data_IF_510716771155
#
_entry.id   IF_510716771155
#
_cell.length_a   1.000
_cell.length_b   1.000
_cell.length_c   1.000
_cell.angle_alpha   90.00
_cell.angle_beta   90.00
_cell.angle_gamma   90.00
#
_symmetry.space_group_name_H-M   'P 1'
#
loop_
_entity.id
_entity.type
_entity.pdbx_description
1 polymer ?
#
# COMPACT_ATOMS: atom_id res chain seq x y z
N UNK A 1 0.45 -18.78 -25.27
CA UNK A 1 0.29 -17.58 -25.96
C UNK A 1 0.29 -16.64 -25.46
N UNK A 2 1.22 -16.13 -24.62
CA UNK A 2 0.80 -15.51 -22.81
C UNK A 2 1.19 -13.88 -23.49
N UNK A 3 0.42 -13.45 -23.17
CA UNK A 3 0.66 -11.51 -23.27
C UNK A 3 1.40 -11.06 -21.87
N UNK A 4 2.72 -10.68 -22.07
CA UNK A 4 3.69 -10.18 -21.04
C UNK A 4 3.60 -8.52 -21.30
N UNK A 5 2.49 -8.01 -20.58
CA UNK A 5 2.39 -6.24 -20.56
C UNK A 5 2.22 -6.19 -19.18
N UNK A 6 3.74 -5.07 -19.45
CA UNK A 6 4.11 -3.64 -19.10
C UNK A 6 4.40 -3.24 -17.59
N UNK A 7 5.22 -4.18 -16.86
CA UNK A 7 5.59 -3.37 -15.59
C UNK A 7 6.94 -2.20 -16.21
N UNK A 8 6.12 -1.03 -16.43
CA UNK A 8 7.37 0.12 -16.62
C UNK A 8 6.60 0.94 -16.82
N UNK A 9 6.18 1.92 -15.34
CA UNK A 9 6.15 3.22 -15.40
C UNK A 9 5.50 3.60 -14.15
N UNK A 10 5.66 3.72 -13.09
CA UNK A 10 5.63 4.53 -11.45
C UNK A 10 7.15 4.67 -10.96
N UNK A 11 7.94 5.42 -11.49
CA UNK A 11 8.98 6.39 -10.59
C UNK A 11 9.60 7.39 -11.26
N UNK A 12 8.38 8.64 -11.91
CA UNK A 12 8.90 9.80 -12.59
C UNK A 12 8.17 10.37 -11.93
N UNK A 13 7.72 10.32 -10.52
CA UNK A 13 7.00 11.94 -9.46
C UNK A 13 7.68 12.03 -8.41
N UNK A 14 8.82 12.57 -8.22
CA UNK A 14 9.78 12.56 -7.22
C UNK A 14 10.60 13.41 -7.33
N UNK A 15 10.46 14.49 -8.31
CA UNK A 15 11.67 15.50 -9.06
C UNK A 15 11.47 16.67 -9.52
N UNK A 16 9.81 17.05 -8.54
CA UNK A 16 9.63 18.50 -9.39
C UNK A 16 8.67 19.46 -8.44
N UNK A 17 9.51 19.76 -7.39
CA UNK A 17 8.77 20.54 -5.89
C UNK A 17 10.05 21.33 -5.85
N UNK A 18 10.88 21.37 -5.98
CA UNK A 18 11.87 22.50 -5.16
C UNK A 18 13.19 23.40 -6.20
N UNK A 19 11.74 24.35 -6.74
CA UNK A 19 12.19 25.45 -7.87
C UNK A 19 11.36 26.19 -7.52
N UNK A 20 10.89 26.86 -6.26
CA UNK A 20 10.23 28.33 -6.22
C UNK A 20 11.23 29.52 -5.58
N UNK A 21 11.56 28.94 -4.15
CA UNK A 21 12.52 29.62 -2.95
C UNK A 21 14.15 30.06 -3.56
N UNK A 22 14.01 30.61 -4.53
CA UNK A 22 15.31 31.27 -4.44
C UNK A 22 16.46 32.82 -5.42
N UNK A 23 14.85 33.68 -5.10
CA UNK A 23 14.68 34.85 -5.73
C UNK A 23 14.72 35.81 -4.71
N UNK A 24 14.97 35.93 -3.74
CA UNK A 24 14.77 37.05 -2.27
C UNK A 24 16.13 37.11 -1.97
N UNK A 25 16.77 37.62 -2.37
CA UNK A 25 18.40 38.13 -1.98
C UNK A 25 18.63 38.94 -2.93
N UNK A 26 18.31 39.66 -3.69
CA UNK A 26 19.36 41.04 -4.71
C UNK A 26 17.95 41.94 -4.83
N UNK A 27 18.04 42.84 -3.49
CA UNK A 27 17.44 44.44 -2.83
C UNK A 27 17.34 44.22 -1.91
N UNK A 28 18.05 45.33 -1.11
CA UNK A 28 18.60 46.56 -0.81
C UNK A 28 19.87 46.71 -0.73
N UNK A 29 20.53 47.01 -1.35
CA UNK A 29 22.20 47.74 -1.41
C UNK A 29 22.65 48.31 -2.57
N UNK A 30 21.65 49.69 -2.44
CA UNK A 30 22.58 50.59 -4.07
C UNK A 30 21.47 51.56 -3.65
N UNK A 31 21.60 53.12 -2.50
CA UNK A 31 21.77 54.52 -2.96
C UNK A 31 22.29 54.90 -2.35
N UNK A 32 23.82 54.89 -2.19
CA UNK A 32 24.52 55.66 -2.20
C UNK A 32 25.11 56.35 -3.36
N UNK A 33 25.14 57.78 -3.35
CA UNK A 33 26.09 58.60 -4.32
C UNK A 33 24.69 59.06 -5.21
N UNK A 34 24.53 60.25 -4.64
CA UNK A 34 24.81 61.93 -5.56
C UNK A 34 24.22 62.67 -5.19
N UNK A 35 24.98 63.35 -3.96
CA UNK A 35 24.74 64.91 -3.69
C UNK A 35 26.10 65.78 -3.28
N UNK A 36 27.10 65.97 -3.62
CA UNK A 36 27.90 66.28 -2.98
C UNK A 36 27.78 68.09 -3.37
N UNK A 37 27.82 68.52 -2.33
CA UNK A 37 28.71 69.89 -2.44
C UNK A 37 27.97 70.75 -1.37
N UNK A 38 29.24 71.54 -0.57
CA UNK A 38 29.43 72.72 0.19
C UNK A 38 27.97 73.91 1.03
N UNK A 39 28.21 73.92 2.56
CA UNK A 39 28.12 75.04 2.63
C UNK A 39 28.93 74.51 4.40
N UNK A 40 30.07 75.47 4.18
CA UNK A 40 31.02 75.95 5.49
C UNK A 40 30.75 77.11 5.50
N UNK A 41 30.19 77.26 6.72
CA UNK A 41 29.86 78.29 7.70
C UNK A 41 29.42 78.01 9.13
N UNK A 42 30.77 77.39 9.91
CA UNK A 42 31.43 78.95 10.85
C UNK A 42 30.26 78.99 11.70
N UNK A 43 30.29 78.93 13.26
CA UNK A 43 30.41 79.64 14.28
C UNK A 43 29.18 79.21 15.15
N UNK A 44 29.04 78.72 16.36
CA UNK A 44 29.56 79.08 17.27
C UNK A 44 28.79 78.12 18.77
N UNK A 45 29.64 78.07 19.72
CA UNK A 45 29.77 77.56 21.27
C UNK A 45 29.01 76.35 21.68
N UNK A 46 29.38 75.39 22.58
CA UNK A 46 28.75 74.00 23.04
C UNK A 46 28.27 74.79 24.41
N UNK A 47 26.43 75.17 24.17
CA UNK A 47 25.62 75.26 25.20
C UNK A 47 25.25 73.90 25.89
N UNK A 48 26.42 73.55 27.00
CA UNK A 48 26.32 72.24 27.74
C UNK A 48 25.14 72.67 28.50
N UNK A 49 23.83 72.44 28.47
CA UNK A 49 22.32 72.02 29.32
C UNK A 49 22.07 71.10 29.53
N UNK A 50 22.23 70.39 30.79
CA UNK A 50 20.97 69.96 31.51
C UNK A 50 21.44 68.65 31.55
N UNK A 51 21.93 67.48 32.25
CA UNK A 51 21.61 66.08 32.25
C UNK A 51 20.52 65.88 33.54
N UNK A 52 19.08 66.43 33.15
CA UNK A 52 18.03 66.00 34.07
C UNK A 52 17.07 65.58 33.16
N UNK A 53 17.19 64.58 32.45
CA UNK A 53 16.05 64.11 31.51
C UNK A 53 14.68 63.31 32.40
N UNK A 54 13.91 64.27 32.44
CA UNK A 54 12.30 64.22 33.12
C UNK A 54 11.94 63.12 33.42
N UNK A 55 12.12 62.32 34.67
CA UNK A 55 11.80 61.04 34.69
C UNK A 55 10.52 60.19 34.05
N UNK A 56 9.76 61.25 34.38
CA UNK A 56 8.22 61.26 33.61
C UNK A 56 7.73 60.71 31.96
N UNK A 57 8.78 61.52 31.25
CA UNK A 57 8.56 61.53 29.46
C UNK A 57 9.80 60.02 29.35
N UNK A 58 10.86 59.36 30.24
CA UNK A 58 11.48 58.20 29.85
C UNK A 58 10.32 56.67 30.30
N UNK A 59 9.90 57.46 31.10
CA UNK A 59 9.06 56.36 31.63
C UNK A 59 7.81 56.08 30.70
N UNK A 60 7.49 56.86 30.06
CA UNK A 60 6.37 57.11 28.87
C UNK A 60 6.53 56.32 27.29
N UNK A 61 7.55 56.63 27.32
CA UNK A 61 8.63 56.20 26.31
C UNK A 61 8.82 54.42 26.38
N UNK A 62 8.99 54.27 27.69
CA UNK A 62 9.64 52.81 28.17
C UNK A 62 8.09 51.98 27.47
N UNK A 63 6.95 52.63 28.09
CA UNK A 63 5.22 51.95 28.11
C UNK A 63 5.28 51.95 26.92
N UNK A 64 5.25 52.65 26.05
CA UNK A 64 5.24 52.77 24.83
C UNK A 64 5.99 51.88 23.90
N UNK A 65 7.04 51.87 23.96
CA UNK A 65 8.32 50.64 23.66
C UNK A 65 7.86 49.23 23.91
N UNK A 66 7.07 49.30 25.14
CA UNK A 66 6.66 47.66 25.78
C UNK A 66 5.27 47.28 24.96
N UNK A 67 4.75 47.96 25.24
CA UNK A 67 3.49 47.99 23.81
C UNK A 67 3.52 48.19 22.84
N UNK A 68 4.53 48.47 21.68
CA UNK A 68 4.74 47.91 20.72
C UNK A 68 5.53 47.02 20.61
N UNK A 69 6.24 46.32 21.34
CA UNK A 69 6.49 44.94 21.22
C UNK A 69 5.74 43.86 21.84
N UNK A 70 4.69 43.92 22.11
CA UNK A 70 3.53 43.25 22.81
C UNK A 70 2.38 43.28 21.42
N UNK A 71 2.49 44.02 20.75
CA UNK A 71 1.74 44.21 19.82
C UNK A 71 2.33 42.93 18.99
N UNK A 72 3.41 43.34 18.32
CA UNK A 72 4.44 42.72 17.38
C UNK A 72 4.41 41.26 18.02
N UNK A 73 4.40 41.38 19.10
CA UNK A 73 4.26 39.50 19.86
C UNK A 73 2.67 38.90 19.34
N UNK A 74 2.12 39.32 19.72
CA UNK A 74 0.87 39.00 19.45
C UNK A 74 0.38 39.45 17.90
N UNK A 75 0.47 40.09 17.19
CA UNK A 75 0.48 39.90 15.83
C UNK A 75 1.47 38.56 15.24
N UNK A 76 2.62 37.94 15.83
CA UNK A 76 3.00 36.86 15.28
C UNK A 76 2.93 35.73 15.71
N UNK A 77 2.40 35.96 16.77
CA UNK A 77 1.29 34.76 17.99
C UNK A 77 0.02 34.53 16.48
N UNK A 78 -0.83 35.59 15.87
CA UNK A 78 -1.96 35.37 15.26
C UNK A 78 -1.77 35.04 13.79
N UNK A 79 -0.38 34.80 13.00
CA UNK A 79 -0.09 34.79 12.00
C UNK A 79 0.79 32.81 12.49
N UNK A 80 1.30 32.42 13.46
CA UNK A 80 1.43 31.55 13.68
C UNK A 80 0.13 30.71 13.68
N UNK A 81 -1.02 31.01 14.56
CA UNK A 81 -2.19 30.71 14.65
C UNK A 81 -3.07 30.14 13.45
N UNK A 82 -3.11 31.29 12.14
CA UNK A 82 -3.63 31.40 11.16
C UNK A 82 -2.88 30.09 10.53
N UNK A 83 -1.62 30.22 10.35
CA UNK A 83 -1.09 29.09 9.64
C UNK A 83 -1.12 27.55 10.11
N UNK A 84 -1.25 27.72 11.53
CA UNK A 84 -1.61 26.48 11.60
C UNK A 84 -2.93 25.73 11.57
N UNK A 85 -3.88 26.54 11.77
CA UNK A 85 -5.63 26.73 11.28
C UNK A 85 -5.71 25.84 9.75
N UNK A 86 -4.57 26.58 8.99
CA UNK A 86 -4.77 26.36 7.54
C UNK A 86 -4.33 25.00 6.73
N UNK A 87 -2.76 24.72 7.99
CA UNK A 87 -2.24 23.30 7.83
C UNK A 87 -3.37 22.14 8.26
N UNK A 88 -4.02 22.44 9.47
CA UNK A 88 -5.16 21.21 10.09
C UNK A 88 -6.23 21.47 9.23
N UNK A 89 -6.84 22.30 8.68
CA UNK A 89 -7.72 22.58 7.70
C UNK A 89 -7.49 21.15 6.97
N UNK A 90 -6.33 21.97 5.64
CA UNK A 90 -6.01 20.83 4.71
C UNK A 90 -5.42 19.46 5.16
N UNK A 91 -5.16 19.44 6.69
CA UNK A 91 -5.32 17.70 6.61
C UNK A 91 -6.28 17.52 6.92
N UNK A 92 -7.56 17.83 6.93
CA UNK A 92 -8.75 17.47 7.88
C UNK A 92 -9.26 17.03 5.72
N UNK A 93 -9.26 17.92 5.07
CA UNK A 93 -9.76 17.82 3.87
C UNK A 93 -9.17 16.65 3.48
N UNK A 94 -7.75 16.32 3.86
CA UNK A 94 -7.00 15.19 2.68
C UNK A 94 -7.29 13.81 3.54
N UNK A 95 -7.75 13.99 5.44
CA UNK A 95 -8.89 12.98 5.97
C UNK A 95 -9.92 12.21 5.08
N UNK A 96 -10.73 13.38 5.06
CA UNK A 96 -12.05 13.36 4.69
C UNK A 96 -11.93 12.44 3.08
N UNK A 97 -11.03 12.59 1.96
CA UNK A 97 -10.94 12.60 0.83
C UNK A 97 -10.03 10.92 0.93
N UNK A 98 -9.42 10.57 1.78
CA UNK A 98 -8.81 9.11 2.52
C UNK A 98 -9.61 8.25 2.84
N UNK A 99 -10.72 8.86 3.83
CA UNK A 99 -11.44 8.07 4.07
C UNK A 99 -13.29 7.42 3.04
N UNK A 100 -12.90 8.33 2.00
CA UNK A 100 -13.79 7.69 0.79
C UNK A 100 -13.41 6.97 -0.05
N UNK A 101 -11.97 7.38 -0.36
CA UNK A 101 -11.07 5.92 -0.90
C UNK A 101 -10.77 4.96 -0.32
N UNK A 102 -10.97 4.59 0.87
CA UNK A 102 -10.85 3.55 1.57
C UNK A 102 -11.90 2.67 1.73
N UNK A 103 -13.68 3.76 1.66
CA UNK A 103 -14.58 3.46 2.07
C UNK A 103 -15.09 2.32 0.57
N UNK A 104 -14.65 2.90 -0.64
CA UNK A 104 -14.56 2.19 -2.11
C UNK A 104 -13.75 1.61 -1.93
N UNK A 105 -12.57 1.20 -1.87
CA UNK A 105 -11.65 0.23 -1.85
C UNK A 105 -12.75 -1.23 -1.16
N UNK A 106 -12.94 -0.57 0.26
CA UNK A 106 -13.28 -2.03 0.84
C UNK A 106 -14.52 -2.58 0.46
N UNK A 107 -15.34 -1.54 -0.20
CA UNK A 107 -16.78 -1.84 -1.21
C UNK A 107 -16.32 -3.04 -2.53
N UNK A 108 -15.28 -2.88 -2.74
CA UNK A 108 -14.81 -3.14 -4.09
C UNK A 108 -14.07 -4.42 -3.70
N UNK A 109 -13.46 -5.02 -2.52
CA UNK A 109 -12.97 -6.07 -1.92
C UNK A 109 -13.82 -6.72 -1.62
N UNK A 110 -15.10 -6.24 -0.55
CA UNK A 110 -16.06 -7.29 -0.07
C UNK A 110 -16.75 -7.90 -1.85
N UNK A 111 -17.05 -7.07 -2.81
CA UNK A 111 -17.38 -7.97 -4.23
C UNK A 111 -16.79 -8.62 -4.61
N UNK A 112 -15.77 -8.48 -4.58
CA UNK A 112 -14.81 -9.27 -5.32
C UNK A 112 -14.41 -10.84 -4.59
N UNK A 113 -14.61 -10.62 -3.19
CA UNK A 113 -14.47 -11.25 -2.59
C UNK A 113 -16.37 -12.66 -2.68
N UNK A 114 -16.99 -12.20 -2.67
CA UNK A 114 -18.37 -12.32 -2.80
C UNK A 114 -18.46 -12.98 -4.17
N UNK A 115 -17.72 -12.61 -5.16
CA UNK A 115 -17.79 -12.73 -6.71
C UNK A 115 -16.95 -14.31 -6.79
N UNK A 116 -15.89 -14.26 -5.84
CA UNK A 116 -14.68 -15.52 -5.44
C UNK A 116 -15.61 -16.45 -4.74
N UNK A 117 -16.42 -16.20 -3.82
CA UNK A 117 -17.04 -17.43 -3.47
C UNK A 117 -18.54 -18.09 -4.15
N UNK A 118 -19.07 -17.45 -5.01
CA UNK A 118 -20.14 -17.98 -5.91
C UNK A 118 -19.64 -18.68 -7.29
N UNK A 119 -17.92 -18.07 -7.50
CA UNK A 119 -17.59 -18.97 -8.72
C UNK A 119 -16.94 -20.51 -8.26
N UNK A 120 -16.34 -20.00 -6.60
CA UNK A 120 -15.95 -21.38 -6.27
C UNK A 120 -17.18 -22.44 -5.98
N UNK A 121 -18.00 -21.79 -5.56
CA UNK A 121 -19.53 -22.57 -5.11
C UNK A 121 -20.07 -23.35 -6.29
N UNK A 122 -19.80 -22.28 -7.66
CA UNK A 122 -20.61 -23.39 -8.81
C UNK A 122 -19.07 -24.09 -9.59
N UNK A 123 -17.94 -24.14 -9.06
CA UNK A 123 -17.21 -24.73 -9.73
C UNK A 123 -16.94 -26.11 -8.75
N UNK A 124 -17.63 -26.22 -7.21
CA UNK A 124 -17.74 -27.56 -6.64
C UNK A 124 -19.06 -28.15 -6.87
N UNK A 125 -19.92 -27.13 -7.46
CA UNK A 125 -21.46 -27.27 -7.80
C UNK A 125 -21.13 -28.46 -9.63
N UNK A 126 -20.42 -28.11 -10.46
CA UNK A 126 -19.84 -28.57 -11.44
C UNK A 126 -18.97 -29.54 -11.27
N UNK A 127 -18.63 -29.75 -10.09
CA UNK A 127 -17.21 -30.65 -9.46
C UNK A 127 -17.82 -31.89 -9.56
N UNK A 128 -18.79 -31.92 -8.52
CA UNK A 128 -18.90 -32.97 -7.73
C UNK A 128 -19.49 -34.02 -8.21
N UNK A 129 -20.81 -33.64 -9.27
CA UNK A 129 -21.52 -34.53 -10.33
C UNK A 129 -20.53 -35.11 -10.91
N UNK A 130 -19.67 -34.61 -11.83
CA UNK A 130 -18.98 -34.87 -12.65
C UNK A 130 -17.87 -36.09 -12.27
N UNK A 131 -17.68 -35.47 -10.94
CA UNK A 131 -16.48 -36.95 -10.06
C UNK A 131 -17.17 -37.89 -9.71
N UNK A 132 -18.54 -37.42 -9.56
CA UNK A 132 -19.52 -39.37 -8.81
C UNK A 132 -19.57 -39.69 -9.79
N UNK A 133 -19.64 -39.67 -11.03
CA UNK A 133 -20.00 -39.96 -12.65
C UNK A 133 -18.69 -40.89 -12.93
N UNK A 134 -17.14 -39.87 -13.32
CA UNK A 134 -16.33 -40.80 -12.88
C UNK A 134 -15.79 -41.81 -12.51
N UNK A 135 -15.99 -41.95 -10.67
CA UNK A 135 -15.65 -42.31 -9.47
C UNK A 135 -16.94 -43.85 -10.02
N UNK A 136 -18.18 -43.84 -10.52
CA UNK A 136 -18.78 -44.68 -10.84
C UNK A 136 -18.40 -45.47 -12.00
N UNK A 137 -17.95 -44.78 -13.18
CA UNK A 137 -17.47 -45.68 -14.34
C UNK A 137 -15.88 -46.40 -14.22
N UNK A 138 -15.15 -45.91 -13.09
CA UNK A 138 -14.12 -46.56 -12.33
C UNK A 138 -14.18 -47.68 -11.63
N UNK A 139 -15.84 -47.51 -10.90
CA UNK A 139 -16.22 -48.92 -9.93
C UNK A 139 -16.27 -50.04 -10.76
N UNK A 140 -17.33 -49.70 -11.77
CA UNK A 140 -17.66 -50.67 -13.18
C UNK A 140 -16.54 -51.52 -13.52
N UNK A 141 -15.10 -50.97 -14.06
CA UNK A 141 -14.35 -50.71 -14.63
C UNK A 141 -13.73 -52.39 -14.46
N UNK A 142 -13.03 -53.13 -14.83
CA UNK A 142 -12.65 -54.22 -14.76
C UNK A 142 -11.28 -53.65 -14.45
N UNK A 143 -10.12 -54.29 -13.37
CA UNK A 143 -9.12 -54.22 -12.61
C UNK A 143 -8.12 -53.38 -13.77
N UNK A 144 -7.83 -54.46 -14.89
CA UNK A 144 -6.76 -54.39 -15.58
C UNK A 144 -7.04 -53.26 -16.61
N UNK A 145 -8.11 -52.98 -17.03
CA UNK A 145 -8.81 -51.64 -17.97
C UNK A 145 -8.30 -50.83 -17.00
N UNK A 146 -8.89 -50.78 -15.51
CA UNK A 146 -9.29 -49.64 -14.81
C UNK A 146 -7.16 -49.16 -14.66
N UNK A 147 -6.23 -49.94 -14.19
CA UNK A 147 -4.80 -49.85 -14.69
C UNK A 147 -4.08 -49.03 -15.45
N UNK A 148 -4.75 -49.46 -17.01
CA UNK A 148 -4.48 -48.97 -18.26
C UNK A 148 -4.47 -47.44 -18.03
N UNK A 149 -6.00 -47.08 -17.79
CA UNK A 149 -6.48 -45.66 -17.59
C UNK A 149 -6.20 -44.47 -16.73
N UNK A 150 -5.74 -45.37 -15.77
CA UNK A 150 -4.85 -44.62 -14.55
C UNK A 150 -3.44 -44.36 -15.03
N UNK A 151 -2.86 -45.32 -15.32
CA UNK A 151 -1.67 -44.94 -15.92
C UNK A 151 -1.18 -43.94 -16.79
N UNK A 152 -2.33 -43.85 -18.29
CA UNK A 152 -2.51 -42.87 -18.88
C UNK A 152 -2.85 -41.62 -18.30
N UNK A 153 -3.72 -41.59 -17.25
CA UNK A 153 -4.20 -40.14 -16.57
C UNK A 153 -2.85 -39.65 -16.23
N UNK A 154 -2.29 -40.91 -15.11
CA UNK A 154 -1.21 -40.00 -14.18
C UNK A 154 -0.26 -39.21 -15.11
N UNK A 155 -0.02 -39.66 -16.13
CA UNK A 155 0.93 -38.86 -17.34
C UNK A 155 0.49 -37.88 -17.32
N UNK A 156 -0.63 -37.08 -17.25
CA UNK A 156 -1.75 -36.31 -17.34
C UNK A 156 -1.63 -35.48 -16.62
N UNK A 157 -2.30 -35.98 -15.70
CA UNK A 157 -2.48 -35.24 -14.33
C UNK A 157 -2.81 -36.53 -13.02
N UNK A 158 -1.28 -36.23 -12.12
CA UNK A 158 -1.44 -36.99 -11.16
C UNK A 158 -2.06 -37.41 -9.75
N UNK A 159 -2.56 -35.82 -9.55
CA UNK A 159 -3.69 -35.75 -8.76
C UNK A 159 -4.77 -36.45 -8.55
N UNK A 160 -5.40 -36.05 -9.74
CA UNK A 160 -6.60 -36.67 -10.32
C UNK A 160 -6.74 -37.83 -9.82
N UNK A 161 -5.26 -38.71 -10.27
CA UNK A 161 -5.68 -40.33 -9.94
C UNK A 161 -5.49 -40.67 -8.89
N UNK A 162 -4.71 -40.03 -7.85
CA UNK A 162 -4.80 -40.00 -6.10
C UNK A 162 -6.00 -39.62 -5.72
N UNK A 163 -7.45 -38.82 -6.17
CA UNK A 163 -7.91 -38.47 -5.37
C UNK A 163 -8.97 -38.94 -6.11
N UNK A 164 -9.29 -40.21 -7.49
CA UNK A 164 -10.07 -40.92 -7.90
C UNK A 164 -10.02 -42.07 -6.90
N UNK A 165 -8.37 -42.75 -6.88
CA UNK A 165 -8.26 -43.80 -5.77
C UNK A 165 -8.36 -43.56 -4.63
N UNK A 166 -8.63 -42.58 -4.22
CA UNK A 166 -8.80 -42.51 -2.58
C UNK A 166 -10.84 -42.40 -2.66
N UNK A 167 -11.31 -41.28 -3.33
CA UNK A 167 -12.89 -41.99 -3.43
C UNK A 167 -13.45 -43.05 -3.80
N UNK A 168 -12.72 -43.97 -4.61
CA UNK A 168 -13.28 -45.30 -4.48
C UNK A 168 -13.52 -46.40 -3.60
N UNK A 169 -14.09 -47.64 -3.49
CA UNK A 169 -14.35 -48.28 -2.41
C UNK A 169 -13.20 -48.90 -2.10
N UNK A 170 -12.07 -49.25 -0.94
CA UNK A 170 -11.23 -49.67 -0.81
C UNK A 170 -10.64 -51.20 -1.55
N UNK A 171 -12.08 -52.23 -1.02
CA UNK A 171 -11.45 -53.16 -2.40
C UNK A 171 -11.26 -52.98 -3.81
N UNK A 172 -11.93 -52.12 -4.98
CA UNK A 172 -11.79 -51.88 -5.92
C UNK A 172 -10.12 -51.20 -5.96
N UNK A 173 -10.23 -49.98 -5.12
CA UNK A 173 -8.69 -49.04 -5.20
C UNK A 173 -7.88 -49.93 -5.19
N UNK A 174 -7.52 -50.98 -4.18
CA UNK A 174 -6.59 -51.85 -3.75
C UNK A 174 -6.70 -52.76 -5.10
N UNK A 175 -7.84 -53.45 -5.46
CA UNK A 175 -7.86 -54.47 -6.77
C UNK A 175 -7.03 -53.53 -7.95
N UNK A 176 -7.50 -52.53 -8.07
CA UNK A 176 -6.70 -51.40 -9.38
C UNK A 176 -5.70 -51.08 -9.44
N UNK A 177 -5.11 -50.66 -7.78
CA UNK A 177 -3.45 -50.41 -7.29
C UNK A 177 -2.85 -51.73 -7.77
N UNK A 178 -2.96 -53.00 -7.82
CA UNK A 178 -2.65 -54.36 -7.28
C UNK A 178 -2.25 -54.16 -9.05
N UNK A 179 -3.30 -54.35 -9.97
CA UNK A 179 -3.32 -54.33 -11.68
C UNK A 179 -2.26 -53.13 -11.71
N UNK A 180 -2.13 -52.10 -11.26
CA UNK A 180 -1.33 -50.67 -11.80
C UNK A 180 -0.20 -51.42 -11.21
N UNK A 181 0.18 -52.28 -10.18
CA UNK A 181 1.49 -52.13 -9.62
C UNK A 181 1.88 -53.27 -10.48
N UNK A 182 1.23 -54.39 -10.93
CA UNK A 182 1.54 -55.34 -12.05
C UNK A 182 2.09 -54.78 -13.53
N UNK A 183 1.47 -53.67 -14.00
CA UNK A 183 1.69 -53.31 -15.44
C UNK A 183 2.60 -52.47 -15.60
N UNK A 184 2.56 -51.39 -14.09
CA UNK A 184 3.15 -50.07 -14.02
C UNK A 184 3.85 -50.31 -12.69
N UNK A 185 5.05 -50.69 -11.99
CA UNK A 185 5.58 -50.51 -11.05
C UNK A 185 5.88 -49.31 -10.07
N UNK A 186 6.49 -48.36 -11.11
CA UNK A 186 7.04 -46.98 -10.63
C UNK A 186 5.91 -46.59 -10.41
N UNK A 187 5.13 -46.37 -11.17
CA UNK A 187 3.70 -45.37 -11.48
C UNK A 187 2.76 -45.65 -9.95
N UNK A 188 2.59 -47.29 -9.40
CA UNK A 188 1.87 -47.57 -8.30
C UNK A 188 2.78 -47.23 -7.36
N UNK A 189 3.83 -46.99 -7.02
CA UNK A 189 4.78 -46.87 -5.93
C UNK A 189 4.70 -45.37 -5.48
N UNK A 190 4.97 -44.42 -6.86
CA UNK A 190 4.15 -42.80 -6.84
C UNK A 190 2.74 -42.89 -6.32
N UNK A 191 1.77 -43.22 -6.72
CA UNK A 191 0.53 -43.28 -6.15
C UNK A 191 0.57 -43.55 -5.05
N UNK A 192 0.67 -45.01 -4.42
CA UNK A 192 0.60 -45.37 -3.15
C UNK A 192 1.64 -44.17 -2.40
N UNK A 193 2.51 -43.77 -2.24
CA UNK A 193 3.31 -42.72 -1.33
C UNK A 193 2.51 -41.66 -1.44
N UNK A 194 2.03 -40.69 -2.50
CA UNK A 194 1.64 -39.64 -2.26
C UNK A 194 -0.46 -40.05 -1.30
N UNK A 195 -0.57 -41.27 -1.98
CA UNK A 195 -1.98 -41.84 -1.03
C UNK A 195 -1.87 -41.70 0.80
N UNK A 196 -0.10 -42.23 0.99
CA UNK A 196 0.39 -42.63 2.31
C UNK A 196 0.32 -40.91 2.56
N UNK A 197 1.21 -39.70 2.20
CA UNK A 197 1.55 -38.44 2.53
C UNK A 197 0.38 -37.94 2.88
N UNK A 198 -0.78 -37.96 1.90
CA UNK A 198 -2.61 -37.21 2.13
C UNK A 198 -3.19 -37.92 3.19
N UNK A 199 -2.71 -39.11 3.98
CA UNK A 199 -3.83 -40.10 4.87
C UNK A 199 -2.92 -40.93 5.71
N UNK A 200 -1.93 -40.13 6.37
CA UNK A 200 -1.34 -40.46 7.48
C UNK A 200 -1.82 -41.68 8.51
N UNK A 201 -3.44 -41.31 8.62
CA UNK A 201 -3.96 -41.89 9.85
C UNK A 201 -4.86 -43.40 9.10
N UNK A 202 -5.07 -43.97 7.69
CA UNK A 202 -6.09 -44.29 7.21
C UNK A 202 -4.99 -46.14 7.10
N UNK A 203 -3.38 -45.73 7.21
CA UNK A 203 -2.76 -47.10 7.43
C UNK A 203 -2.28 -47.70 8.47
N UNK A 204 -3.06 -47.04 9.86
CA UNK A 204 -2.74 -47.52 10.98
C UNK A 204 -3.95 -48.35 11.72
#
# INVERSE_FOLDING_TARGET
MIRRVGRRRILAGLAAANLVNAVAAAAILAVVSLAGRESRAQQTVPEALDPLADPVKAEALERERTFRELVEELRAKKAEIERREADISERERQVVILREELAAELEAVKEARAALARERKAFEELRAPSFERLLKAYEGMEPDNAAKALAELFRRDQMVVVDLLLGLKPRQAAAALDALAAAQPEVAAQVSYEIWKRNPKRLR
#
